data_IF_713797712607
#
_entry.id   IF_713797712607
#
_cell.length_a   1.000
_cell.length_b   1.000
_cell.length_c   1.000
_cell.angle_alpha   90.00
_cell.angle_beta   90.00
_cell.angle_gamma   90.00
#
_symmetry.space_group_name_H-M   'P 1'
#
loop_
_entity.id
_entity.type
_entity.pdbx_description
1 polymer ?
#
# COMPACT_ATOMS: atom_id res chain seq x y z
N UNK A 1 -15.35 23.44 6.61
CA UNK A 1 -15.31 21.46 6.77
C UNK A 1 -14.51 20.73 5.49
N UNK A 2 -13.64 20.11 6.16
CA UNK A 2 -13.02 19.30 4.83
C UNK A 2 -14.00 18.24 4.57
N UNK A 3 -14.64 17.66 3.21
CA UNK A 3 -15.20 16.30 3.35
C UNK A 3 -14.36 15.68 2.70
N UNK A 4 -14.27 14.14 2.79
CA UNK A 4 -14.16 13.51 1.92
C UNK A 4 -14.82 13.20 0.61
N UNK A 5 -14.03 13.08 -0.30
CA UNK A 5 -15.30 12.81 -1.76
C UNK A 5 -16.05 11.02 -1.12
N UNK A 6 -17.01 11.38 -1.87
CA UNK A 6 -18.08 9.61 -1.92
C UNK A 6 -16.53 8.62 -2.32
N UNK A 7 -17.18 7.36 -1.69
CA UNK A 7 -16.36 6.75 -2.02
C UNK A 7 -16.49 6.02 -3.55
N UNK A 8 -15.51 6.11 -4.13
CA UNK A 8 -15.57 5.37 -6.01
C UNK A 8 -15.65 4.12 -5.49
N UNK A 9 -16.37 3.60 -6.57
CA UNK A 9 -16.65 2.00 -7.07
C UNK A 9 -14.93 1.74 -7.41
N UNK A 10 -14.20 0.45 -6.21
CA UNK A 10 -13.34 -0.26 -7.02
C UNK A 10 -12.04 0.71 -6.11
N UNK A 11 -12.61 1.32 -5.36
CA UNK A 11 -11.44 2.25 -4.66
C UNK A 11 -11.58 1.79 -2.85
N UNK A 12 -10.39 1.05 -3.11
CA UNK A 12 -10.71 0.30 -1.64
C UNK A 12 -9.06 0.07 -1.28
N UNK A 13 -8.33 0.90 0.00
CA UNK A 13 -7.12 0.59 -0.01
C UNK A 13 -7.00 0.26 1.29
N UNK A 14 -5.64 -0.52 1.70
CA UNK A 14 -5.41 -1.12 2.91
C UNK A 14 -4.03 -0.52 2.91
N UNK A 15 -4.07 0.23 4.16
CA UNK A 15 -2.35 0.79 4.87
C UNK A 15 -2.01 0.21 5.49
N UNK A 16 -0.80 -0.40 5.48
CA UNK A 16 -0.05 -1.62 6.13
C UNK A 16 1.22 -0.75 6.83
N UNK A 17 1.34 0.02 8.15
CA UNK A 17 2.27 0.48 8.82
C UNK A 17 2.05 0.83 10.28
N UNK A 18 3.51 0.60 10.78
CA UNK A 18 3.34 0.66 12.22
C UNK A 18 3.15 2.14 13.00
N UNK A 19 3.45 2.91 12.05
CA UNK A 19 3.41 4.42 12.45
C UNK A 19 1.77 4.80 12.09
N UNK A 20 1.42 5.18 13.51
CA UNK A 20 0.16 5.62 13.64
C UNK A 20 -0.32 7.14 12.97
N UNK A 21 0.51 7.69 12.69
CA UNK A 21 0.68 9.25 12.28
C UNK A 21 0.26 9.02 11.12
N UNK A 22 1.32 7.97 10.17
CA UNK A 22 1.34 8.02 8.73
C UNK A 22 0.38 7.50 8.27
N UNK A 23 -0.38 6.42 9.13
CA UNK A 23 -1.78 5.40 8.85
C UNK A 23 -2.78 6.77 9.01
N UNK A 24 -3.05 7.84 9.42
CA UNK A 24 -4.06 8.89 9.88
C UNK A 24 -4.00 9.62 8.57
N UNK A 25 -2.86 10.11 8.14
CA UNK A 25 -2.09 10.85 7.33
C UNK A 25 -2.61 9.97 6.07
N UNK A 26 -2.10 9.30 5.75
CA UNK A 26 -2.73 8.38 4.72
C UNK A 26 -4.23 7.78 4.22
N UNK A 27 -4.83 7.43 5.26
CA UNK A 27 -6.91 7.39 5.53
C UNK A 27 -7.03 8.96 4.98
N UNK A 28 -6.74 10.12 5.68
CA UNK A 28 -7.14 11.56 5.33
C UNK A 28 -7.05 11.72 4.08
N UNK A 29 -5.67 11.68 3.03
CA UNK A 29 -5.33 11.92 1.75
C UNK A 29 -5.90 10.71 0.86
N UNK A 30 -6.38 9.50 1.34
CA UNK A 30 -6.81 8.45 -0.02
C UNK A 30 -8.37 8.90 0.34
N UNK A 31 -9.02 8.80 1.75
CA UNK A 31 -10.14 9.12 1.73
C UNK A 31 -10.74 10.60 1.00
N UNK A 32 -10.20 11.68 1.08
CA UNK A 32 -10.25 12.37 -0.08
C UNK A 32 -9.99 12.34 -1.70
N UNK A 33 -10.00 11.26 -1.79
CA UNK A 33 -9.53 10.88 -3.21
C UNK A 33 -10.94 9.64 -3.51
N UNK A 34 -11.96 9.55 -2.71
CA UNK A 34 -12.67 8.29 -2.88
C UNK A 34 -12.66 6.90 -2.48
N UNK A 35 -11.26 6.72 -1.80
CA UNK A 35 -11.21 5.65 -1.06
C UNK A 35 -11.41 5.13 0.24
N UNK A 36 -11.67 3.96 0.45
CA UNK A 36 -12.41 3.82 1.33
C UNK A 36 -11.24 2.50 2.02
N UNK A 37 -10.46 3.05 3.03
CA UNK A 37 -9.52 3.05 3.74
C UNK A 37 -9.66 1.97 4.73
N UNK A 38 -8.99 0.78 5.01
CA UNK A 38 -8.89 -0.09 5.96
C UNK A 38 -7.14 0.25 6.23
N UNK A 39 -6.88 0.06 7.84
CA UNK A 39 -5.52 0.09 8.45
C UNK A 39 -4.74 -1.28 9.10
N UNK A 40 -3.91 -0.93 9.06
CA UNK A 40 -3.17 -2.47 9.93
C UNK A 40 -1.62 -1.62 10.60
N UNK A 41 -1.40 -2.08 11.63
CA UNK A 41 -0.19 -1.76 12.50
C UNK A 41 0.35 -2.96 12.22
N UNK A 42 0.24 -3.99 12.02
CA UNK A 42 1.28 -5.38 12.22
C UNK A 42 0.95 -6.13 11.07
N UNK A 43 1.30 -7.19 10.65
CA UNK A 43 1.38 -8.10 9.56
C UNK A 43 0.05 -9.01 9.76
N UNK A 44 -0.28 -9.20 11.52
CA UNK A 44 -1.41 -9.99 11.23
C UNK A 44 -2.74 -9.45 11.22
N UNK A 45 -3.29 -7.96 11.30
CA UNK A 45 -4.08 -7.17 11.09
C UNK A 45 -4.22 -7.15 9.67
N UNK A 46 -3.15 -6.79 9.14
CA UNK A 46 -3.23 -7.14 7.83
C UNK A 46 -3.76 -8.45 6.80
N UNK A 47 -3.11 -9.53 7.60
CA UNK A 47 -4.13 -10.86 6.76
C UNK A 47 -5.03 -11.32 7.10
N UNK A 48 -5.55 -10.74 8.50
CA UNK A 48 -7.29 -10.61 8.93
C UNK A 48 -7.59 -9.71 8.02
N UNK A 49 -7.31 -8.50 7.09
CA UNK A 49 -8.09 -7.86 6.41
C UNK A 49 -7.78 -7.94 5.05
N UNK A 50 -6.93 -8.56 4.58
CA UNK A 50 -6.71 -9.22 3.38
C UNK A 50 -7.71 -10.78 3.45
N UNK A 51 -7.48 -11.18 3.91
CA UNK A 51 -8.63 -12.54 3.84
C UNK A 51 -10.15 -11.92 4.08
N UNK A 52 -10.48 -11.24 4.79
CA UNK A 52 -11.64 -10.65 4.22
C UNK A 52 -12.42 -9.39 3.62
N UNK A 53 -11.41 -8.90 2.87
CA UNK A 53 -11.79 -7.98 1.95
C UNK A 53 -10.52 -8.13 0.93
N UNK A 54 -11.47 -7.62 -0.60
CA UNK A 54 -10.92 -7.23 -1.56
C UNK A 54 -10.36 -5.70 -2.00
N UNK A 55 -8.58 -5.77 -1.89
CA UNK A 55 -8.23 -4.04 -2.28
C UNK A 55 -7.86 -4.01 -3.59
N UNK A 56 -8.07 -2.79 -3.81
CA UNK A 56 -7.34 -2.23 -5.42
C UNK A 56 -5.64 -1.66 -4.95
N UNK A 57 -5.76 -1.44 -3.87
CA UNK A 57 -4.31 -0.96 -3.61
C UNK A 57 -3.73 -1.27 -1.96
N UNK A 58 -2.99 -1.56 -2.03
CA UNK A 58 -2.04 -2.12 -0.84
C UNK A 58 -0.73 -1.23 -0.74
N UNK A 59 -1.03 -0.22 0.07
CA UNK A 59 0.60 0.25 0.40
C UNK A 59 1.01 -0.07 2.15
N UNK A 60 2.24 -0.77 1.65
CA UNK A 60 2.90 -1.88 2.41
C UNK A 60 4.30 -0.86 3.03
N UNK A 61 4.68 -0.91 3.90
CA UNK A 61 6.29 -0.36 4.55
C UNK A 61 6.72 -1.53 4.85
N UNK A 62 7.85 -1.76 4.68
CA UNK A 62 8.65 -2.61 4.50
C UNK A 62 9.32 -2.94 6.40
N UNK A 63 9.20 -1.73 6.82
CA UNK A 63 10.17 -1.28 8.19
C UNK A 63 9.31 -1.35 9.26
N UNK A 64 9.00 -2.68 9.67
CA UNK A 64 7.66 -2.59 10.98
C UNK A 64 8.31 -3.89 12.08
N UNK A 65 8.64 -3.04 13.52
CA UNK A 65 8.90 -3.80 14.44
C UNK A 65 8.87 -5.31 14.62
N UNK A 66 7.17 -5.71 14.24
CA UNK A 66 6.92 -7.32 14.69
C UNK A 66 6.54 -8.05 13.52
N UNK A 67 6.48 -7.11 12.42
CA UNK A 67 6.52 -8.44 11.08
C UNK A 67 7.21 -8.15 10.07
N UNK A 68 8.28 -8.03 9.47
CA UNK A 68 9.01 -7.40 9.00
C UNK A 68 7.97 -7.82 7.36
N UNK A 69 8.18 -6.28 7.25
CA UNK A 69 7.11 -6.01 5.29
C UNK A 69 7.87 -6.91 4.02
N UNK A 70 8.98 -7.70 4.12
CA UNK A 70 9.13 -8.72 3.31
C UNK A 70 8.65 -9.64 3.35
N UNK A 71 8.68 -10.53 5.05
CA UNK A 71 8.06 -11.53 5.10
C UNK A 71 6.35 -11.53 4.72
N UNK A 72 6.24 -10.31 5.11
CA UNK A 72 4.72 -10.20 4.49
C UNK A 72 4.48 -10.48 3.04
N UNK A 73 5.42 -9.88 2.16
CA UNK A 73 5.59 -9.51 0.19
C UNK A 73 5.65 -11.05 0.29
N UNK A 74 6.77 -11.84 0.89
CA UNK A 74 7.40 -13.10 0.72
C UNK A 74 5.44 -13.80 0.39
N UNK A 75 5.02 -14.13 1.84
CA UNK A 75 3.86 -14.59 2.14
C UNK A 75 2.82 -14.64 0.93
N UNK A 76 2.55 -13.11 1.01
CA UNK A 76 1.43 -12.98 -0.25
C UNK A 76 2.07 -13.36 -1.74
N UNK A 77 2.87 -13.86 -2.10
CA UNK A 77 3.39 -13.92 -3.32
C UNK A 77 3.35 -15.58 -3.07
N UNK A 78 3.68 -16.07 -1.63
CA UNK A 78 3.17 -17.45 -1.98
C UNK A 78 2.41 -18.24 -2.24
N UNK A 79 0.70 -17.43 -1.22
CA UNK A 79 -0.29 -17.70 -0.99
C UNK A 79 -1.23 -17.21 -1.80
N UNK A 80 -0.97 -16.28 -2.52
CA UNK A 80 -1.87 -15.36 -3.32
C UNK A 80 -1.51 -14.38 -4.29
N UNK A 81 -0.26 -14.45 -5.34
CA UNK A 81 0.78 -13.67 -5.92
C UNK A 81 -0.19 -12.88 -6.89
N UNK A 82 -1.39 -12.80 -7.55
CA UNK A 82 -2.35 -11.32 -7.79
C UNK A 82 -1.96 -10.49 -6.77
N UNK A 83 -1.48 -10.74 -5.88
CA UNK A 83 -1.87 -9.51 -4.61
C UNK A 83 -0.86 -8.68 -5.13
N UNK A 84 0.38 -9.11 -5.54
CA UNK A 84 1.48 -8.07 -5.58
C UNK A 84 1.49 -6.94 -6.77
N UNK A 85 0.40 -7.16 -7.82
CA UNK A 85 0.05 -6.45 -8.82
C UNK A 85 -0.48 -4.97 -7.95
N UNK A 86 -1.02 -5.05 -6.87
CA UNK A 86 -1.76 -4.27 -6.15
C UNK A 86 -1.29 -3.55 -5.21
N UNK A 87 0.21 -3.65 -4.92
CA UNK A 87 1.00 -3.29 -3.96
C UNK A 87 1.54 -2.16 -4.10
N UNK A 88 2.37 -1.17 -3.36
CA UNK A 88 2.94 0.08 -3.70
C UNK A 88 3.14 -0.19 -2.30
N UNK A 89 4.97 -0.83 -2.36
CA UNK A 89 5.76 -0.95 -1.61
C UNK A 89 6.01 0.53 -0.71
N UNK A 90 6.43 0.97 0.08
CA UNK A 90 7.02 2.09 0.26
C UNK A 90 8.57 1.66 1.52
N UNK A 91 9.26 2.28 1.39
CA UNK A 91 10.74 1.48 2.04
C UNK A 91 11.83 3.02 2.17
N UNK A 92 11.78 3.40 4.05
CA UNK A 92 12.75 4.31 4.41
C UNK A 92 14.70 3.96 3.72
N UNK A 93 14.41 2.79 2.94
CA UNK A 93 15.31 2.61 3.32
C UNK A 93 16.95 2.46 2.60
N UNK A 94 17.87 1.48 3.03
CA UNK A 94 19.50 1.26 2.13
C UNK A 94 18.80 0.49 0.57
N UNK A 95 19.75 1.06 -0.06
CA UNK A 95 19.91 0.02 -1.43
C UNK A 95 19.06 -1.12 -0.87
N UNK A 96 20.04 -1.86 -0.15
CA UNK A 96 19.75 -3.21 0.23
C UNK A 96 18.63 -3.94 0.24
N UNK A 97 17.65 -2.83 0.57
CA UNK A 97 16.10 -3.07 1.09
C UNK A 97 15.36 -3.33 -0.55
N UNK A 98 15.66 -2.21 -1.15
CA UNK A 98 14.80 -2.12 -2.40
C UNK A 98 15.71 -2.83 -2.85
N UNK A 99 16.75 -3.65 -3.44
CA UNK A 99 17.17 -4.56 -4.60
C UNK A 99 16.12 -6.41 -3.72
N UNK A 100 16.27 -6.33 -2.28
CA UNK A 100 15.51 -6.95 -2.22
C UNK A 100 13.83 -7.50 -2.82
N UNK A 101 12.93 -5.85 -2.68
CA UNK A 101 11.92 -6.18 -3.77
C UNK A 101 12.25 -6.49 -4.84
N UNK A 102 13.26 -5.75 -5.78
CA UNK A 102 13.53 -5.53 -6.97
C UNK A 102 13.43 -7.53 -7.75
N UNK A 103 12.88 -7.49 -8.75
CA UNK A 103 12.34 -8.49 -9.21
C UNK A 103 10.91 -8.92 -8.70
N UNK A 104 10.49 -8.30 -7.88
CA UNK A 104 9.17 -8.83 -7.38
C UNK A 104 8.03 -7.92 -7.95
N UNK A 105 7.04 -8.60 -8.57
CA UNK A 105 5.81 -8.28 -9.51
C UNK A 105 5.22 -7.32 -8.31
N UNK A 106 5.28 -6.34 -7.83
CA UNK A 106 4.96 -5.17 -6.91
C UNK A 106 4.38 -3.91 -8.25
N UNK A 107 3.54 -3.54 -7.68
CA UNK A 107 3.06 -2.29 -8.72
C UNK A 107 3.67 -1.24 -8.59
N UNK A 108 4.54 -0.68 -7.59
CA UNK A 108 5.57 0.42 -7.82
C UNK A 108 6.38 -0.12 -6.47
N UNK A 109 7.51 0.99 -5.82
CA UNK A 109 8.20 0.62 -4.81
C UNK A 109 8.48 2.33 -4.86
N UNK A 110 7.87 2.97 -3.64
CA UNK A 110 8.21 4.66 -3.76
C UNK A 110 9.25 4.37 -2.18
N UNK A 111 10.61 5.58 -2.24
CA UNK A 111 11.36 5.67 -1.40
C UNK A 111 10.78 6.73 -0.36
N UNK A 112 11.19 6.64 0.85
CA UNK A 112 10.63 7.90 2.11
C UNK A 112 11.81 8.70 2.00
N UNK A 113 12.25 9.86 1.89
CA UNK A 113 10.65 10.70 2.03
C UNK A 113 10.19 11.03 0.44
N UNK A 114 9.08 10.54 0.65
CA UNK A 114 8.11 10.75 -1.38
C UNK A 114 7.57 11.92 -1.14
N UNK A 115 6.80 11.85 -2.03
CA UNK A 115 6.32 13.35 -2.48
C UNK A 115 4.97 12.88 -2.26
N UNK A 116 3.85 13.20 -1.39
CA UNK A 116 2.73 13.15 -1.03
C UNK A 116 1.75 12.63 -2.37
N UNK A 117 1.60 13.86 -3.60
CA UNK A 117 1.29 13.72 -4.18
C UNK A 117 1.43 12.27 -5.50
N UNK A 118 2.32 12.38 -5.54
CA UNK A 118 3.39 11.13 -6.12
C UNK A 118 2.59 9.54 -5.41
N UNK A 119 2.34 9.61 -4.58
CA UNK A 119 1.79 8.47 -3.94
C UNK A 119 0.29 8.55 -4.33
N UNK A 120 -0.26 9.95 -3.51
CA UNK A 120 -1.58 9.47 -4.32
C UNK A 120 -1.95 9.08 -5.68
N UNK A 121 -1.33 9.56 -6.36
CA UNK A 121 -1.55 9.21 -7.83
C UNK A 121 -1.10 8.46 -8.59
N UNK A 122 -0.02 7.45 -7.58
CA UNK A 122 0.23 6.34 -7.89
C UNK A 122 -1.40 5.43 -7.20
N UNK A 123 -1.22 5.64 -5.99
CA UNK A 123 -2.44 4.86 -5.68
C UNK A 123 -3.92 4.99 -6.44
N UNK A 124 -4.25 5.80 -6.81
CA UNK A 124 -5.36 6.02 -7.70
C UNK A 124 -5.03 5.24 -9.01
N UNK A 125 -4.04 5.35 -9.68
CA UNK A 125 -3.56 4.58 -10.94
C UNK A 125 -3.81 3.24 -10.74
N UNK A 126 -3.54 2.57 -9.65
CA UNK A 126 -2.96 1.22 -9.34
C UNK A 126 -4.29 0.86 -8.65
N UNK A 127 -5.45 1.75 -8.68
CA UNK A 127 -6.67 0.96 -8.26
C UNK A 127 -7.80 1.18 -9.68
N UNK A 128 -6.82 1.46 -10.64
CA UNK A 128 -8.15 1.51 -11.85
C UNK A 128 -7.40 0.64 -12.87
N UNK A 129 -6.38 0.00 -12.21
CA UNK A 129 -5.59 -0.93 -13.02
C UNK A 129 -4.94 -0.76 -13.94
N UNK A 130 -4.35 0.50 -14.40
CA UNK A 130 -3.48 1.28 -14.52
C UNK A 130 -2.24 0.74 -14.83
N UNK A 131 -1.35 -0.19 -15.86
CA UNK A 131 -0.02 -0.31 -16.23
C UNK A 131 0.94 0.67 -15.63
N UNK A 132 1.94 0.28 -14.88
CA UNK A 132 3.22 1.41 -14.25
C UNK A 132 4.07 2.44 -15.00
N UNK A 133 4.15 2.84 -15.17
CA UNK A 133 4.90 3.34 -15.85
C UNK A 133 4.61 3.79 -17.51
N UNK A 134 3.08 3.95 -18.01
CA UNK A 134 2.40 4.32 -18.60
C UNK A 134 1.63 5.51 -18.58
N UNK A 135 2.07 6.56 -19.25
CA UNK A 135 1.60 8.22 -18.74
C UNK A 135 0.23 8.29 -19.61
#
# INVERSE_FOLDING_TARGET
MSRSDPPVAGRHALVIDDDRALRGLFTTLLGRNGFTVDVAGDGRIAFDHLNRHNYSVILLDLMMPDVNGFELLDRMERDSPSLLDRVIVMTGAAQRQVERVDGKPVWDVIRKPFDIDHLVSSAIACSEGRTKGNA
#
